data_IF_150759235653
#
_entry.id   IF_150759235653
#
_cell.length_a   1.000
_cell.length_b   1.000
_cell.length_c   1.000
_cell.angle_alpha   90.00
_cell.angle_beta   90.00
_cell.angle_gamma   90.00
#
_symmetry.space_group_name_H-M   'P 1'
#
loop_
_entity.id
_entity.type
_entity.pdbx_description
1 polymer ?
#
# COMPACT_ATOMS: atom_id res chain seq x y z
N UNK A 1 -25.65 16.09 -8.69
CA UNK A 1 -23.92 16.80 -8.41
C UNK A 1 -24.14 16.27 -7.11
N UNK A 2 -22.60 15.24 -7.84
CA UNK A 2 -21.63 14.98 -6.92
C UNK A 2 -20.54 15.39 -6.67
N UNK A 3 -20.71 15.62 -5.38
CA UNK A 3 -19.53 15.98 -4.50
C UNK A 3 -18.40 14.67 -4.50
N UNK A 4 -17.19 14.84 -5.24
CA UNK A 4 -16.10 14.02 -5.30
C UNK A 4 -15.73 13.76 -3.63
N UNK A 5 -15.31 12.72 -3.06
CA UNK A 5 -14.60 12.28 -1.59
C UNK A 5 -13.00 13.50 -1.49
N UNK A 6 -12.75 14.59 -2.37
CA UNK A 6 -11.52 14.98 -2.51
C UNK A 6 -11.56 16.50 -1.64
N UNK A 7 -12.48 16.49 -0.57
CA UNK A 7 -12.74 17.96 0.13
C UNK A 7 -12.51 17.57 1.99
N UNK A 8 -13.28 16.27 2.03
CA UNK A 8 -13.17 16.06 3.78
C UNK A 8 -12.08 15.97 4.28
N UNK A 9 -10.23 15.63 3.64
CA UNK A 9 -9.55 15.81 4.26
C UNK A 9 -8.48 17.81 4.60
N UNK A 10 -9.62 18.38 3.71
CA UNK A 10 -9.40 19.26 3.80
C UNK A 10 -10.41 20.33 4.59
N UNK A 11 -11.23 19.88 5.26
CA UNK A 11 -12.09 20.23 6.30
C UNK A 11 -11.73 20.42 7.88
N UNK A 12 -10.90 19.37 8.41
CA UNK A 12 -10.44 19.14 9.40
C UNK A 12 -8.53 19.94 9.41
N UNK A 13 -8.26 20.93 9.18
CA UNK A 13 -7.06 22.11 9.12
C UNK A 13 -6.62 22.62 10.33
N UNK A 14 -7.63 22.50 11.35
CA UNK A 14 -7.30 23.67 12.63
C UNK A 14 -6.55 22.87 13.52
N UNK A 15 -5.00 23.69 13.32
CA UNK A 15 -3.77 22.80 13.97
C UNK A 15 -3.21 22.56 13.22
N UNK A 16 -3.33 22.56 11.68
CA UNK A 16 -2.29 22.27 10.73
C UNK A 16 -1.74 22.59 9.63
N UNK A 17 -0.58 22.63 9.11
CA UNK A 17 -0.09 23.59 8.49
C UNK A 17 0.52 23.05 7.00
N UNK A 18 -0.34 22.92 6.05
CA UNK A 18 -0.04 22.31 4.83
C UNK A 18 0.79 22.91 3.53
N UNK A 19 1.52 22.39 2.99
CA UNK A 19 1.53 22.82 1.69
C UNK A 19 0.49 21.77 0.48
N UNK A 20 0.21 22.55 -0.34
CA UNK A 20 -0.07 21.62 -1.83
C UNK A 20 -0.04 22.26 -2.97
N UNK A 21 -0.29 21.40 -3.71
CA UNK A 21 -0.26 22.22 -5.36
C UNK A 21 -1.22 22.70 -5.56
N UNK A 22 -1.15 24.43 -6.21
CA UNK A 22 -2.31 25.13 -6.32
C UNK A 22 -2.68 24.74 -7.27
N UNK A 23 -4.19 24.39 -7.83
CA UNK A 23 -5.06 24.30 -8.63
C UNK A 23 -5.26 25.45 -9.51
N UNK A 24 -4.66 26.78 -8.65
CA UNK A 24 -4.79 28.18 -9.58
C UNK A 24 -3.84 28.98 -8.76
N UNK A 25 -3.52 30.04 -8.84
CA UNK A 25 -2.41 31.04 -8.83
C UNK A 25 -2.81 31.56 -8.01
N UNK A 26 -3.14 31.18 -6.46
CA UNK A 26 -2.93 31.49 -5.33
C UNK A 26 -1.58 31.02 -4.27
N UNK A 27 -1.13 32.25 -4.15
CA UNK A 27 0.05 32.40 -3.00
C UNK A 27 0.49 31.60 -1.92
N UNK A 28 -1.03 30.82 -1.23
CA UNK A 28 -0.99 29.67 -0.51
C UNK A 28 0.20 28.94 -0.16
N UNK A 29 1.19 28.56 -0.65
CA UNK A 29 2.44 28.16 -0.51
C UNK A 29 3.77 28.60 0.44
N UNK A 30 3.14 29.32 1.02
CA UNK A 30 4.50 29.94 1.92
C UNK A 30 5.14 29.27 2.47
N UNK A 31 7.13 28.92 1.98
CA UNK A 31 8.00 28.16 3.40
C UNK A 31 7.38 28.23 4.95
N UNK A 32 7.16 27.17 4.96
CA UNK A 32 7.23 27.24 6.86
C UNK A 32 8.11 26.89 7.13
N UNK A 33 8.77 27.38 8.25
CA UNK A 33 9.84 26.53 9.30
C UNK A 33 9.50 26.91 11.16
N UNK A 34 10.28 25.52 11.85
CA UNK A 34 9.85 25.63 12.80
C UNK A 34 10.54 25.25 13.64
N UNK A 35 11.42 25.52 14.89
CA UNK A 35 12.20 25.07 15.91
C UNK A 35 11.33 24.24 16.60
N UNK A 36 12.01 22.75 16.68
CA UNK A 36 11.87 21.32 17.26
C UNK A 36 12.53 21.47 18.90
N UNK A 37 12.59 20.21 19.48
CA UNK A 37 13.24 20.21 20.75
C UNK A 37 14.86 19.80 20.19
N UNK A 38 15.50 19.67 20.89
CA UNK A 38 17.13 19.31 20.74
C UNK A 38 17.46 19.89 19.76
N UNK A 39 17.01 21.07 19.33
CA UNK A 39 17.96 21.96 18.18
C UNK A 39 17.68 21.02 16.65
N UNK A 40 16.77 20.47 16.68
CA UNK A 40 15.93 20.34 15.14
C UNK A 40 15.43 21.29 14.88
N UNK A 41 14.75 21.69 13.29
CA UNK A 41 14.12 22.60 12.50
C UNK A 41 13.00 22.06 11.44
N UNK A 42 12.18 21.97 11.78
CA UNK A 42 11.39 21.58 10.22
C UNK A 42 11.17 22.94 9.18
N UNK A 43 11.49 22.18 8.01
CA UNK A 43 11.15 22.95 6.56
C UNK A 43 9.84 22.49 6.31
N UNK A 44 8.47 22.91 5.69
CA UNK A 44 7.79 23.03 4.60
C UNK A 44 7.57 24.00 3.79
N UNK A 45 7.46 23.58 2.28
CA UNK A 45 6.88 24.43 1.22
C UNK A 45 7.27 23.77 -0.20
N UNK A 46 6.96 24.16 -0.90
CA UNK A 46 7.48 24.14 -2.41
C UNK A 46 8.44 23.16 -2.90
N UNK A 47 8.50 21.80 -3.16
CA UNK A 47 9.35 21.48 -3.57
C UNK A 47 10.36 22.09 -4.83
N UNK A 48 11.92 22.00 -4.43
CA UNK A 48 12.50 23.17 -4.88
C UNK A 48 13.41 22.62 -6.59
N UNK A 49 13.00 21.29 -6.33
CA UNK A 49 13.18 20.80 -7.86
C UNK A 49 12.15 19.55 -8.59
N UNK A 50 11.18 19.67 -7.89
CA UNK A 50 10.19 18.55 -8.66
C UNK A 50 10.10 18.38 -9.32
N UNK A 51 9.64 16.79 -10.15
CA UNK A 51 10.19 17.06 -11.49
C UNK A 51 9.00 16.95 -12.54
N UNK A 52 9.61 17.47 -13.39
CA UNK A 52 8.75 18.45 -14.48
C UNK A 52 7.93 19.53 -14.57
N UNK A 53 7.21 19.82 -13.16
CA UNK A 53 6.42 21.03 -13.25
C UNK A 53 6.25 21.84 -12.18
N UNK A 54 7.74 21.43 -11.32
CA UNK A 54 7.56 22.29 -9.97
C UNK A 54 6.76 22.37 -9.09
N UNK A 55 6.19 21.46 -8.73
CA UNK A 55 4.27 21.57 -8.18
C UNK A 55 4.30 20.49 -7.24
N UNK A 56 5.26 20.04 -6.48
CA UNK A 56 5.42 19.28 -5.25
C UNK A 56 5.56 19.68 -4.48
N UNK A 57 5.29 19.53 -3.22
CA UNK A 57 5.51 19.79 -1.24
C UNK A 57 6.41 18.91 -0.77
N UNK A 58 7.63 19.27 -0.17
CA UNK A 58 8.87 18.91 0.69
C UNK A 58 8.46 19.13 2.14
N UNK A 59 8.89 18.34 2.77
CA UNK A 59 8.85 18.96 4.38
C UNK A 59 10.51 17.80 4.61
N UNK A 60 11.13 18.76 5.46
CA UNK A 60 12.44 18.08 5.75
C UNK A 60 12.63 18.48 7.24
N UNK A 61 13.44 18.03 7.90
CA UNK A 61 13.65 17.86 9.40
C UNK A 61 15.22 18.13 9.19
N UNK A 62 15.83 18.66 9.96
CA UNK A 62 17.50 19.48 9.79
C UNK A 62 17.58 19.34 11.45
N UNK A 63 18.97 18.52 11.74
CA UNK A 63 19.72 18.95 12.92
C UNK A 63 20.08 20.31 12.76
N UNK A 64 20.78 20.25 14.66
CA UNK A 64 21.58 21.52 14.35
C UNK A 64 22.77 22.01 13.84
N UNK A 65 22.88 21.63 13.19
CA UNK A 65 24.09 21.43 11.91
C UNK A 65 23.59 22.07 10.65
N UNK A 66 22.71 21.84 10.43
CA UNK A 66 21.66 22.32 9.13
C UNK A 66 21.75 20.80 8.23
N UNK A 67 22.00 19.23 8.65
CA UNK A 67 21.89 18.51 7.76
C UNK A 67 20.89 17.81 7.86
N UNK A 68 20.26 17.48 6.51
CA UNK A 68 18.80 17.52 6.55
C UNK A 68 19.17 15.69 6.74
N UNK A 69 18.06 15.35 8.05
CA UNK A 69 17.93 14.26 8.78
C UNK A 69 16.95 13.19 8.35
N UNK A 70 15.24 13.62 7.59
CA UNK A 70 14.38 13.16 7.25
C UNK A 70 14.11 14.23 6.04
N UNK A 71 13.52 13.69 5.28
CA UNK A 71 12.75 14.47 3.94
C UNK A 71 11.28 13.48 3.60
N UNK A 72 10.23 14.08 2.99
CA UNK A 72 9.48 13.79 2.39
C UNK A 72 8.96 14.74 1.53
N UNK A 73 8.03 13.68 0.45
CA UNK A 73 8.04 14.81 -0.92
C UNK A 73 6.40 14.49 -1.37
N UNK A 74 5.36 15.09 -1.51
CA UNK A 74 4.27 14.38 -2.32
C UNK A 74 3.77 15.57 -3.09
N UNK A 75 2.70 15.74 -3.35
CA UNK A 75 1.45 16.77 -4.46
C UNK A 75 1.04 17.58 -3.09
N UNK A 76 0.92 17.31 -1.65
CA UNK A 76 0.56 17.71 -0.82
C UNK A 76 1.37 17.09 0.61
N UNK A 77 1.87 18.01 1.71
CA UNK A 77 2.60 17.45 2.96
C UNK A 77 1.91 18.80 3.87
N UNK A 78 1.60 17.97 4.50
CA UNK A 78 1.56 18.66 6.22
C UNK A 78 2.34 18.24 7.59
N UNK A 79 1.75 19.37 7.94
CA UNK A 79 2.87 19.35 9.50
C UNK A 79 1.44 19.35 10.45
N UNK A 80 1.56 17.98 10.81
CA UNK A 80 0.35 18.05 12.05
C UNK A 80 0.82 18.58 13.15
N UNK A 81 0.35 19.66 13.87
CA UNK A 81 1.27 20.08 14.81
C UNK A 81 0.20 19.67 16.35
N UNK A 82 -0.77 19.09 16.15
CA UNK A 82 -1.82 18.24 16.81
C UNK A 82 -1.30 17.35 17.72
N UNK A 83 -0.85 16.54 16.64
CA UNK A 83 0.32 15.17 16.58
C UNK A 83 1.68 15.26 17.14
N UNK A 84 2.84 16.35 16.53
CA UNK A 84 3.95 16.59 16.84
C UNK A 84 4.18 17.08 18.57
N UNK A 85 4.93 15.93 18.91
CA UNK A 85 5.35 16.75 20.32
C UNK A 85 4.52 15.49 21.14
N UNK A 86 4.02 14.64 20.45
CA UNK A 86 3.36 13.28 21.30
C UNK A 86 4.46 12.64 21.48
N UNK A 87 4.13 11.80 21.97
CA UNK A 87 5.35 10.30 22.61
C UNK A 87 4.51 9.18 22.02
N UNK A 88 5.03 8.26 20.87
CA UNK A 88 4.39 7.45 20.75
C UNK A 88 5.33 6.23 20.59
N UNK A 89 6.15 6.22 21.31
CA UNK A 89 6.70 4.88 21.75
C UNK A 89 7.00 4.99 22.64
N UNK A 90 6.57 5.37 24.13
CA UNK A 90 6.37 5.29 25.20
C UNK A 90 7.86 5.81 25.88
N UNK A 91 9.04 5.97 24.90
CA UNK A 91 10.17 6.47 25.19
C UNK A 91 10.76 7.59 26.69
N UNK A 92 9.92 7.98 26.25
CA UNK A 92 9.63 10.15 27.18
C UNK A 92 10.03 10.89 26.21
N UNK A 93 10.02 10.76 24.69
CA UNK A 93 10.38 11.68 24.00
C UNK A 93 9.20 11.99 23.15
N UNK A 94 9.07 13.02 21.81
CA UNK A 94 8.01 13.64 21.04
C UNK A 94 8.62 13.11 19.96
N UNK A 95 7.70 12.63 19.24
CA UNK A 95 7.58 12.51 18.05
C UNK A 95 7.26 13.88 16.74
N UNK A 96 7.89 13.93 15.54
CA UNK A 96 7.18 14.23 14.76
C UNK A 96 6.04 13.57 13.71
N UNK A 97 5.37 14.18 13.51
CA UNK A 97 4.32 13.76 12.53
C UNK A 97 3.87 14.80 11.23
N UNK A 98 4.49 13.74 10.07
CA UNK A 98 4.01 14.39 8.94
C UNK A 98 2.61 14.01 8.09
N UNK A 99 1.78 14.72 7.50
CA UNK A 99 0.66 13.79 6.87
C UNK A 99 1.21 13.91 5.41
N UNK A 100 1.48 13.12 4.49
CA UNK A 100 1.94 13.01 2.93
C UNK A 100 0.87 11.96 1.96
N UNK A 101 0.49 13.05 0.76
CA UNK A 101 0.06 12.24 0.17
C UNK A 101 1.43 11.15 -0.31
N UNK A 102 0.71 9.88 -0.77
CA UNK A 102 1.21 8.36 -1.01
C UNK A 102 1.22 8.19 -2.32
N UNK A 103 0.87 9.30 -3.35
CA UNK A 103 0.40 8.91 -4.82
C UNK A 103 -1.20 8.38 -4.97
N UNK A 104 -1.28 8.26 -6.25
CA UNK A 104 -2.76 7.80 -6.54
C UNK A 104 -3.98 9.30 -6.28
N UNK A 105 -4.57 9.32 -7.25
CA UNK A 105 -5.55 10.70 -7.64
C UNK A 105 -6.25 10.85 -6.64
N UNK A 106 -5.78 11.94 -5.46
CA UNK A 106 -6.33 12.74 -4.41
C UNK A 106 -6.51 11.86 -3.53
N UNK A 107 -6.33 10.13 -3.24
CA UNK A 107 -6.91 9.45 -2.32
C UNK A 107 -6.65 8.53 -1.48
N UNK A 108 -5.16 9.04 -1.44
CA UNK A 108 -4.69 8.22 -0.50
C UNK A 108 -3.17 9.00 0.03
N UNK A 109 -3.32 9.38 1.37
CA UNK A 109 -2.53 10.12 2.74
C UNK A 109 -2.12 9.12 3.51
N UNK A 110 -0.60 8.93 3.83
CA UNK A 110 -0.32 8.36 5.25
C UNK A 110 0.36 9.54 5.96
N UNK A 111 0.13 9.41 7.19
CA UNK A 111 0.90 9.42 9.05
C UNK A 111 2.39 8.89 8.74
N UNK A 112 3.22 9.70 8.89
CA UNK A 112 4.57 9.80 8.96
C UNK A 112 5.44 9.97 10.36
N UNK A 113 5.27 8.69 11.40
CA UNK A 113 5.72 9.43 12.58
C UNK A 113 7.26 9.17 12.12
N UNK A 114 7.84 10.32 12.67
CA UNK A 114 9.52 10.65 13.30
C UNK A 114 9.91 10.67 14.17
N UNK A 115 10.59 9.91 14.98
CA UNK A 115 11.47 10.14 16.23
C UNK A 115 13.09 10.47 16.26
N UNK A 116 13.18 11.58 16.72
CA UNK A 116 14.58 12.27 16.61
C UNK A 116 15.58 11.69 17.97
N UNK A 117 14.98 10.60 18.81
CA UNK A 117 15.81 10.55 19.77
C UNK A 117 16.09 8.84 19.79
N UNK A 118 16.94 7.86 20.30
CA UNK A 118 18.49 8.61 20.40
C UNK A 118 19.20 8.78 18.81
N UNK A 119 18.38 9.02 17.73
CA UNK A 119 18.69 9.35 16.69
C UNK A 119 17.45 9.43 15.83
N UNK A 120 17.49 10.30 14.75
CA UNK A 120 16.39 10.40 13.78
C UNK A 120 16.37 9.50 12.91
N UNK A 121 15.31 8.41 13.01
CA UNK A 121 14.46 7.78 12.19
C UNK A 121 12.92 7.73 12.02
N UNK A 122 12.76 7.31 11.04
CA UNK A 122 11.16 6.80 10.90
C UNK A 122 10.82 5.94 11.55
N UNK A 123 9.63 5.81 12.74
CA UNK A 123 9.25 4.93 13.39
C UNK A 123 8.30 4.06 12.31
N UNK A 124 6.73 4.36 11.75
CA UNK A 124 6.45 3.94 10.85
C UNK A 124 5.16 4.85 10.59
N UNK A 125 4.66 4.29 9.52
CA UNK A 125 3.82 5.09 8.63
C UNK A 125 2.30 4.30 9.06
N UNK A 126 1.28 4.71 8.86
CA UNK A 126 -0.13 4.39 9.08
C UNK A 126 -1.42 5.09 7.89
N UNK A 127 -1.88 4.90 7.43
CA UNK A 127 -3.00 5.16 6.43
C UNK A 127 -3.52 6.63 7.44
N UNK A 128 -3.69 7.78 6.20
CA UNK A 128 -5.07 8.73 6.98
C UNK A 128 -5.98 8.24 7.28
N UNK A 129 -6.58 8.81 8.24
CA UNK A 129 -8.21 8.36 8.96
C UNK A 129 -7.61 7.37 10.18
N UNK A 130 -6.49 7.31 10.39
CA UNK A 130 -5.75 6.63 11.83
C UNK A 130 -6.22 7.89 13.01
N UNK A 131 -6.46 7.26 14.18
CA UNK A 131 -6.63 7.70 15.19
C UNK A 131 -5.84 7.38 16.22
N UNK A 132 -5.22 8.65 16.92
CA UNK A 132 -4.22 8.70 17.84
C UNK A 132 -4.47 9.28 19.47
N UNK A 133 -4.86 8.30 20.15
CA UNK A 133 -5.54 8.52 21.73
C UNK A 133 -4.28 7.58 22.68
N UNK A 134 -4.36 8.40 23.54
CA UNK A 134 -3.78 7.98 25.16
C UNK A 134 -4.91 6.92 25.74
N UNK A 135 -3.87 5.85 26.56
CA UNK A 135 -4.64 5.01 27.25
C UNK A 135 -4.73 5.78 28.53
N UNK A 136 -5.39 5.48 29.51
CA UNK A 136 -5.24 5.08 30.70
C UNK A 136 -3.79 5.33 31.38
N UNK A 137 -2.72 5.08 31.48
CA UNK A 137 -1.49 5.27 31.40
C UNK A 137 -1.01 6.00 30.79
N UNK A 138 -1.73 6.66 30.17
CA UNK A 138 -0.53 7.76 29.36
C UNK A 138 -0.41 7.46 27.82
N UNK A 139 0.04 6.26 27.32
CA UNK A 139 0.47 5.20 26.27
C UNK A 139 -0.30 5.37 24.99
N UNK A 140 0.75 5.74 23.91
CA UNK A 140 -0.19 5.80 22.33
C UNK A 140 -0.81 4.61 21.98
N UNK A 141 -2.17 4.62 22.02
CA UNK A 141 -2.82 3.75 20.97
C UNK A 141 -2.89 4.31 19.34
N UNK A 142 -2.77 3.56 19.19
CA UNK A 142 -3.11 4.04 17.00
C UNK A 142 -4.42 2.82 16.46
N UNK A 143 -5.52 3.36 16.43
CA UNK A 143 -6.92 2.36 15.77
C UNK A 143 -6.81 2.96 14.50
N UNK A 144 -6.87 1.34 13.88
CA UNK A 144 -7.21 1.60 12.50
C UNK A 144 -8.21 1.23 12.18
N UNK A 145 -9.22 1.37 10.91
CA UNK A 145 -10.10 1.03 10.05
C UNK A 145 -9.63 -0.19 9.24
N UNK A 146 -9.68 -1.24 9.20
CA UNK A 146 -8.86 -2.14 8.46
C UNK A 146 -10.12 -2.48 7.44
N UNK A 147 -9.87 -2.01 6.15
CA UNK A 147 -10.68 -2.62 5.02
C UNK A 147 -10.71 -4.07 5.06
N UNK A 148 -11.91 -4.98 4.92
CA UNK A 148 -12.24 -6.08 4.28
C UNK A 148 -12.76 -6.27 3.33
N UNK A 149 -12.88 -7.91 2.91
CA UNK A 149 -12.64 -8.15 1.77
C UNK A 149 -13.87 -7.53 0.41
N UNK A 150 -13.00 -6.61 -0.50
CA UNK A 150 -13.93 -6.26 -1.55
C UNK A 150 -14.73 -6.69 -2.74
N UNK A 151 -15.33 -6.33 -3.46
CA UNK A 151 -16.00 -7.25 -4.63
C UNK A 151 -17.48 -8.19 -4.01
N UNK A 152 -17.66 -7.91 -2.85
CA UNK A 152 -18.98 -8.76 -2.80
C UNK A 152 -19.94 -7.88 -2.09
N UNK A 153 -19.50 -6.41 -1.77
CA UNK A 153 -20.43 -5.62 -1.30
C UNK A 153 -20.10 -4.38 -2.17
N UNK A 154 -20.94 -3.23 -1.95
CA UNK A 154 -20.56 -1.91 -3.17
C UNK A 154 -19.88 -1.13 -2.01
N UNK A 155 -18.85 -0.21 -2.54
CA UNK A 155 -18.28 0.83 -2.11
C UNK A 155 -19.20 1.24 -0.82
N UNK A 156 -20.05 1.64 -0.67
CA UNK A 156 -21.00 2.00 0.29
C UNK A 156 -21.19 1.48 1.70
N UNK A 157 -21.19 0.32 1.10
CA UNK A 157 -21.31 -1.11 2.38
C UNK A 157 -20.01 -1.52 2.33
N UNK A 158 -18.75 -1.22 1.86
CA UNK A 158 -17.45 -1.82 2.25
C UNK A 158 -17.36 -2.46 3.83
N UNK A 159 -16.38 -3.82 3.99
CA UNK A 159 -16.78 -4.09 5.44
C UNK A 159 -15.85 -3.87 5.81
N UNK A 160 -15.23 -3.17 7.38
CA UNK A 160 -13.97 -3.06 7.76
C UNK A 160 -14.11 -3.93 9.59
N UNK A 161 -12.82 -3.53 10.20
CA UNK A 161 -12.80 -3.93 11.36
C UNK A 161 -11.97 -3.23 11.68
N UNK A 162 -12.06 -2.89 12.97
CA UNK A 162 -11.22 -2.05 14.07
C UNK A 162 -9.59 -2.46 14.19
N UNK A 163 -8.50 -2.55 14.06
CA UNK A 163 -7.08 -2.99 14.61
C UNK A 163 -6.86 -2.22 15.87
N UNK A 164 -6.30 -2.31 17.14
CA UNK A 164 -5.89 -1.32 17.70
C UNK A 164 -3.92 -1.74 17.98
N UNK A 165 -3.08 -0.83 17.37
CA UNK A 165 -2.04 -0.81 17.50
C UNK A 165 -1.17 -0.49 18.73
N UNK A 166 0.19 -0.54 19.26
CA UNK A 166 1.04 0.23 20.05
C UNK A 166 2.21 0.15 19.37
N UNK A 167 3.14 0.88 19.69
CA UNK A 167 4.28 0.69 18.92
C UNK A 167 5.37 0.19 19.61
N UNK A 168 5.99 -0.75 19.64
CA UNK A 168 7.02 -1.45 20.47
C UNK A 168 8.17 -1.57 19.29
N UNK A 169 9.43 -1.44 19.62
CA UNK A 169 10.66 -1.58 19.61
C UNK A 169 10.81 -0.82 17.73
N UNK A 170 10.13 0.41 17.84
CA UNK A 170 10.32 0.95 16.56
C UNK A 170 9.13 0.32 15.78
N UNK A 171 8.47 -0.72 16.30
CA UNK A 171 7.23 -1.12 15.32
C UNK A 171 6.01 -0.89 16.28
N UNK A 172 5.08 -1.52 15.00
CA UNK A 172 3.36 -1.18 15.46
C UNK A 172 3.18 -2.94 15.50
N UNK A 173 2.90 -3.04 17.10
CA UNK A 173 2.43 -4.24 17.38
C UNK A 173 1.13 -4.27 17.63
N UNK A 174 0.43 -5.49 17.32
CA UNK A 174 -1.37 -5.51 17.04
C UNK A 174 -1.21 -6.09 18.53
N UNK A 175 -2.29 -4.67 19.20
CA UNK A 175 -2.90 -5.03 20.45
C UNK A 175 -4.54 -5.49 20.44
N UNK A 176 -4.89 -5.61 19.56
CA UNK A 176 -6.43 -5.76 19.24
C UNK A 176 -6.53 -6.65 20.42
N UNK A 177 -6.68 -7.74 20.56
CA UNK A 177 -7.17 -8.55 21.76
C UNK A 177 -7.45 -8.30 22.74
N UNK A 178 -6.29 -7.25 23.33
CA UNK A 178 -6.48 -6.47 24.73
C UNK A 178 -7.70 -5.76 24.60
N UNK A 179 -8.40 -5.03 23.53
CA UNK A 179 -9.53 -3.78 23.16
C UNK A 179 -10.69 -4.58 23.12
N UNK A 180 -10.74 -6.13 22.53
CA UNK A 180 -12.30 -7.34 22.15
C UNK A 180 -13.32 -6.47 22.99
N UNK A 181 -13.31 -6.78 24.30
CA UNK A 181 -14.34 -6.31 25.27
C UNK A 181 -14.77 -4.84 25.35
N UNK A 182 -13.87 -4.12 24.87
CA UNK A 182 -14.57 -2.58 24.24
C UNK A 182 -15.32 -2.88 22.73
N UNK A 183 -14.72 -3.04 21.66
CA UNK A 183 -14.44 -3.12 20.32
C UNK A 183 -15.62 -3.80 20.01
N UNK A 184 -16.13 -5.12 20.95
CA UNK A 184 -17.42 -5.75 20.79
C UNK A 184 -18.09 -5.91 21.63
N UNK A 185 -18.29 -4.32 21.78
CA UNK A 185 -19.80 -3.92 22.98
C UNK A 185 -20.78 -3.01 22.11
N UNK A 186 -21.80 -3.20 22.77
CA UNK A 186 -23.13 -2.43 22.18
C UNK A 186 -22.92 -1.11 22.36
N UNK A 187 -21.44 -0.37 23.58
CA UNK A 187 -21.46 1.11 23.48
C UNK A 187 -20.39 1.13 22.31
N UNK A 188 -19.97 0.64 21.47
CA UNK A 188 -19.02 0.69 20.27
C UNK A 188 -19.76 1.53 19.03
N UNK A 189 -20.01 2.39 18.53
CA UNK A 189 -21.02 2.33 17.60
C UNK A 189 -20.36 1.54 16.07
N UNK A 190 -19.60 1.48 15.74
CA UNK A 190 -19.54 0.38 14.90
C UNK A 190 -20.18 -0.80 14.51
N UNK A 191 -19.54 -1.08 16.01
CA UNK A 191 -20.00 -2.44 16.35
C UNK A 191 -21.60 -2.60 16.61
N UNK A 192 -22.04 -1.81 17.27
CA UNK A 192 -23.72 -1.78 17.28
C UNK A 192 -24.34 -1.45 15.96
N UNK A 193 -23.85 -0.83 15.29
CA UNK A 193 -24.14 -0.88 13.75
C UNK A 193 -24.36 -1.90 13.14
N UNK A 194 -22.82 -2.64 12.97
CA UNK A 194 -23.29 -4.09 12.63
C UNK A 194 -23.87 -4.97 13.18
N UNK A 195 -24.18 -5.33 14.39
CA UNK A 195 -25.27 -6.23 15.02
C UNK A 195 -26.78 -6.02 14.57
N UNK A 196 -26.77 -4.80 14.97
CA UNK A 196 -28.15 -4.07 14.68
C UNK A 196 -28.65 -4.80 13.58
N UNK A 197 -27.85 -5.02 12.15
CA UNK A 197 -28.15 -5.31 10.81
C UNK A 197 -28.73 -6.36 10.90
N UNK A 198 -27.70 -7.25 11.59
CA UNK A 198 -28.08 -8.87 11.85
C UNK A 198 -29.11 -9.27 13.51
N UNK A 199 -30.54 -8.95 12.84
CA UNK A 199 -31.64 -9.21 13.80
C UNK A 199 -31.68 -10.73 13.75
N UNK A 200 -32.55 -11.25 14.57
CA UNK A 200 -32.98 -12.60 15.10
C UNK A 200 -33.68 -12.86 13.50
N UNK A 201 -34.21 -12.40 13.37
CA UNK A 201 -35.06 -12.83 11.92
C UNK A 201 -34.42 -12.93 10.96
N UNK A 202 -33.39 -11.97 10.63
CA UNK A 202 -32.20 -11.63 9.47
C UNK A 202 -31.21 -13.00 9.56
N UNK A 203 -30.77 -13.63 10.61
CA UNK A 203 -30.25 -14.77 11.12
C UNK A 203 -30.96 -15.86 10.59
N UNK A 204 -32.26 -16.06 11.22
CA UNK A 204 -33.13 -17.38 10.81
C UNK A 204 -32.94 -17.37 9.57
N UNK A 205 -33.52 -16.45 8.35
CA UNK A 205 -33.53 -16.46 7.21
C UNK A 205 -32.28 -17.01 6.97
N UNK A 206 -31.20 -16.38 6.92
CA UNK A 206 -29.96 -16.23 6.86
C UNK A 206 -29.34 -17.96 6.78
N UNK A 207 -29.71 -18.34 7.93
CA UNK A 207 -29.68 -20.08 8.26
C UNK A 207 -30.61 -20.68 7.25
N UNK A 208 -31.89 -20.10 6.74
CA UNK A 208 -32.28 -20.96 5.99
C UNK A 208 -32.03 -21.08 4.06
N UNK A 209 -30.76 -20.15 4.02
CA UNK A 209 -30.50 -20.20 2.70
C UNK A 209 -30.66 -18.83 1.85
N UNK A 210 -31.28 -17.78 2.59
CA UNK A 210 -30.94 -16.69 1.94
C UNK A 210 -30.06 -15.98 1.68
N UNK A 211 -29.87 -15.33 0.74
CA UNK A 211 -29.21 -14.63 0.24
C UNK A 211 -28.86 -13.15 1.06
N UNK A 212 -27.70 -13.26 1.69
CA UNK A 212 -27.76 -11.61 2.01
C UNK A 212 -27.49 -10.16 1.12
N UNK A 213 -28.20 -9.54 1.58
CA UNK A 213 -28.38 -8.13 1.04
C UNK A 213 -27.16 -7.38 1.11
N UNK A 214 -26.49 -5.92 0.63
CA UNK A 214 -25.49 -5.69 0.94
C UNK A 214 -24.92 -5.44 2.12
N UNK A 215 -26.52 -4.66 2.83
CA UNK A 215 -25.89 -4.36 4.24
C UNK A 215 -25.54 -5.29 5.14
N UNK A 216 -26.45 -6.03 5.33
CA UNK A 216 -26.05 -7.87 5.46
C UNK A 216 -25.05 -8.17 5.38
N UNK A 217 -24.17 -8.27 4.01
CA UNK A 217 -23.27 -8.97 3.51
C UNK A 217 -21.96 -8.19 4.28
N UNK A 218 -22.51 -7.23 4.34
CA UNK A 218 -21.28 -5.96 5.28
C UNK A 218 -21.08 -6.51 6.55
N UNK A 219 -21.95 -6.37 7.20
CA UNK A 219 -21.77 -6.85 8.68
C UNK A 219 -21.74 -7.78 8.50
N UNK A 220 -21.81 -9.26 7.87
CA UNK A 220 -21.23 -10.76 8.26
C UNK A 220 -19.87 -10.40 8.21
N UNK A 221 -19.62 -9.95 7.51
CA UNK A 221 -18.03 -9.78 6.96
C UNK A 221 -17.14 -8.95 7.91
N UNK A 222 -17.68 -7.73 8.26
CA UNK A 222 -16.89 -6.99 9.10
C UNK A 222 -16.81 -8.07 10.23
N UNK A 223 -17.95 -8.60 11.19
CA UNK A 223 -18.18 -9.21 12.36
C UNK A 223 -17.16 -10.66 11.76
N UNK A 224 -17.08 -10.85 11.41
CA UNK A 224 -15.88 -12.39 11.25
C UNK A 224 -14.89 -11.63 11.00
N UNK A 225 -14.46 -10.39 10.20
CA UNK A 225 -12.70 -10.21 10.66
C UNK A 225 -12.56 -9.05 11.97
N UNK A 226 -13.70 -8.67 12.44
CA UNK A 226 -13.05 -8.14 13.85
C UNK A 226 -13.09 -9.23 15.18
N UNK A 227 -13.91 -10.23 14.44
CA UNK A 227 -13.16 -11.56 15.73
C UNK A 227 -12.79 -12.48 15.36
N UNK A 228 -12.12 -12.48 13.89
CA UNK A 228 -10.46 -12.60 13.87
C UNK A 228 -9.62 -11.86 14.39
N UNK A 229 -9.29 -10.94 14.18
CA UNK A 229 -8.46 -9.61 15.22
C UNK A 229 -8.51 -10.31 16.54
N UNK A 230 -10.06 -10.30 16.97
CA UNK A 230 -10.08 -10.65 18.51
C UNK A 230 -9.63 -11.65 19.01
N UNK A 231 -9.18 -12.90 18.21
CA UNK A 231 -8.87 -14.31 18.39
C UNK A 231 -10.13 -15.45 18.36
N UNK A 232 -11.28 -14.85 18.22
CA UNK A 232 -12.49 -15.38 18.36
C UNK A 232 -12.69 -16.37 16.90
N UNK A 233 -12.02 -17.31 16.92
CA UNK A 233 -11.98 -17.63 15.29
C UNK A 233 -13.59 -18.29 15.31
N UNK A 234 -14.18 -19.24 16.35
CA UNK A 234 -15.64 -20.21 16.16
C UNK A 234 -16.24 -18.69 15.75
N UNK A 235 -16.23 -18.24 16.85
CA UNK A 235 -17.24 -16.54 16.27
C UNK A 235 -17.45 -16.14 14.60
N UNK A 236 -15.97 -15.82 14.49
CA UNK A 236 -15.49 -15.41 12.63
C UNK A 236 -16.28 -16.79 12.38
N UNK A 237 -16.10 -18.14 12.58
CA UNK A 237 -16.62 -19.07 11.31
C UNK A 237 -18.39 -19.19 11.39
N UNK A 238 -18.62 -18.73 12.90
CA UNK A 238 -19.99 -18.97 12.94
C UNK A 238 -20.80 -17.58 11.55
N UNK A 239 -20.10 -16.42 11.69
CA UNK A 239 -20.26 -15.55 10.52
C UNK A 239 -20.79 -15.86 9.09
N UNK A 240 -19.30 -16.57 8.89
CA UNK A 240 -19.26 -17.14 7.85
C UNK A 240 -19.94 -18.05 7.13
N UNK A 241 -20.70 -19.06 8.14
CA UNK A 241 -21.22 -20.15 7.68
C UNK A 241 -22.88 -19.48 7.88
N UNK A 242 -23.21 -18.40 8.00
CA UNK A 242 -24.31 -17.93 8.02
C UNK A 242 -24.80 -17.33 6.58
N UNK A 243 -23.69 -17.64 5.51
CA UNK A 243 -23.86 -17.52 3.34
C UNK A 243 -24.32 -18.75 3.36
N UNK A 244 -25.04 -18.91 2.40
CA UNK A 244 -25.91 -19.45 1.62
C UNK A 244 -24.63 -20.89 1.10
N UNK A 245 -25.31 -21.76 1.02
CA UNK A 245 -24.44 -23.22 0.19
C UNK A 245 -24.64 -22.80 -1.69
N UNK A 246 -25.66 -22.24 -1.52
CA UNK A 246 -26.03 -21.96 -3.40
C UNK A 246 -26.40 -21.08 -3.03
N UNK A 247 -26.00 -19.75 -4.10
CA UNK A 247 -26.13 -18.77 -4.36
C UNK A 247 -27.05 -18.44 -5.60
N UNK A 248 -27.49 -17.15 -6.29
CA UNK A 248 -28.07 -16.75 -7.58
C UNK A 248 -26.45 -15.91 -8.14
N UNK A 249 -25.83 -15.08 -7.34
CA UNK A 249 -24.54 -14.65 -7.69
C UNK A 249 -23.22 -15.37 -7.75
N UNK A 250 -22.76 -15.59 -8.35
CA UNK A 250 -21.26 -16.79 -8.49
C UNK A 250 -20.54 -16.33 -8.06
N UNK A 251 -20.66 -15.69 -7.14
CA UNK A 251 -19.31 -15.08 -6.28
C UNK A 251 -20.16 -14.97 -4.56
N UNK A 252 -20.86 -15.63 -4.22
CA UNK A 252 -21.85 -15.18 -3.26
C UNK A 252 -22.12 -16.21 -2.57
N UNK A 253 -21.40 -17.43 -3.03
CA UNK A 253 -22.00 -19.01 -1.89
C UNK A 253 -20.58 -18.58 -0.75
N UNK A 254 -20.98 -19.48 0.43
CA UNK A 254 -20.67 -19.55 1.47
C UNK A 254 -18.95 -20.27 1.54
N UNK A 255 -18.90 -21.44 0.32
CA UNK A 255 -17.61 -21.79 -0.50
C UNK A 255 -16.65 -21.13 -0.28
N UNK A 256 -16.85 -20.29 -1.47
CA UNK A 256 -16.38 -18.91 -2.16
C UNK A 256 -15.71 -18.00 -0.94
N UNK A 257 -16.82 -17.48 -0.54
CA UNK A 257 -16.44 -16.08 0.83
C UNK A 257 -15.57 -16.47 1.76
N UNK A 258 -16.26 -17.73 2.34
CA UNK A 258 -14.58 -18.42 3.04
C UNK A 258 -13.62 -18.54 2.55
N UNK A 259 -13.53 -19.06 1.32
CA UNK A 259 -11.77 -19.10 0.65
C UNK A 259 -11.24 -17.62 0.70
N UNK A 260 -12.28 -16.51 -0.14
CA UNK A 260 -11.42 -15.17 -0.23
C UNK A 260 -11.61 -14.69 0.88
N UNK A 261 -12.36 -14.99 1.81
CA UNK A 261 -11.71 -14.67 3.52
C UNK A 261 -10.90 -15.12 3.60
N UNK A 262 -10.46 -16.42 3.85
CA UNK A 262 -8.85 -17.19 4.18
C UNK A 262 -8.17 -16.48 3.41
N UNK A 263 -8.00 -16.39 2.27
CA UNK A 263 -6.74 -15.71 1.63
C UNK A 263 -6.49 -14.59 1.93
N UNK A 264 -7.55 -13.42 2.39
CA UNK A 264 -7.31 -12.20 2.99
C UNK A 264 -6.59 -12.12 4.02
N UNK A 265 -7.02 -12.65 5.18
CA UNK A 265 -6.35 -12.72 6.29
C UNK A 265 -4.78 -13.68 6.40
N UNK A 266 -4.55 -15.01 5.63
CA UNK A 266 -3.58 -15.71 5.48
C UNK A 266 -2.20 -15.43 6.09
N UNK A 267 -1.87 -13.69 5.82
CA UNK A 267 -0.44 -13.83 6.07
C UNK A 267 -0.55 -13.40 7.55
N UNK A 268 -1.22 -12.72 8.24
CA UNK A 268 -1.64 -12.31 9.37
C UNK A 268 -2.36 -13.63 10.36
N UNK A 269 -2.82 -14.31 10.33
CA UNK A 269 -3.35 -15.45 10.91
C UNK A 269 -3.48 -16.92 10.01
N UNK A 270 -2.12 -17.24 9.80
CA UNK A 270 -1.88 -18.52 8.47
C UNK A 270 -2.42 -19.95 9.20
N UNK A 271 -2.86 -19.81 10.36
CA UNK A 271 -3.33 -21.33 11.06
C UNK A 271 -4.87 -21.29 10.71
N UNK A 272 -5.26 -20.10 11.04
CA UNK A 272 -6.80 -19.79 10.76
C UNK A 272 -7.22 -20.15 9.63
N UNK A 273 -6.52 -19.29 8.86
CA UNK A 273 -6.47 -18.91 7.24
C UNK A 273 -6.63 -20.46 6.44
N UNK A 274 -5.68 -21.50 6.99
CA UNK A 274 -5.15 -23.08 6.92
C UNK A 274 -6.54 -23.38 6.91
N UNK A 275 -7.38 -23.71 8.41
CA UNK A 275 -8.70 -24.16 8.80
C UNK A 275 -9.46 -23.91 7.75
N UNK A 276 -9.82 -22.81 7.25
CA UNK A 276 -11.06 -22.33 6.54
C UNK A 276 -10.72 -22.98 5.10
N UNK A 277 -9.36 -22.76 4.80
CA UNK A 277 -9.14 -23.25 3.10
C UNK A 277 -8.92 -24.92 2.94
N UNK A 278 -9.02 -25.26 4.04
CA UNK A 278 -8.94 -26.67 4.67
C UNK A 278 -10.64 -27.50 4.61
N UNK A 279 -11.22 -26.82 5.17
CA UNK A 279 -12.95 -27.17 5.57
C UNK A 279 -13.84 -26.76 3.95
N UNK A 280 -12.82 -26.00 2.99
CA UNK A 280 -13.45 -25.72 2.00
C UNK A 280 -13.23 -27.05 0.78
N UNK A 281 -12.45 -27.58 1.17
CA UNK A 281 -11.80 -29.19 0.50
C UNK A 281 -10.88 -28.46 -0.45
N UNK A 282 -9.62 -29.80 -0.52
CA UNK A 282 -8.35 -29.95 -0.80
C UNK A 282 -8.79 -29.78 -2.27
N UNK A 283 -8.72 -28.62 -3.21
CA UNK A 283 -7.76 -28.55 -4.82
C UNK A 283 -8.11 -27.43 -5.17
N UNK A 284 -7.91 -26.07 -4.66
CA UNK A 284 -7.02 -25.27 -5.61
C UNK A 284 -5.83 -26.22 -6.58
N UNK A 285 -5.31 -26.69 -7.46
CA UNK A 285 -4.31 -27.04 -7.71
C UNK A 285 -3.38 -26.43 -7.21
N UNK A 286 -2.28 -26.70 -5.87
CA UNK A 286 -1.01 -25.85 -6.44
C UNK A 286 -0.49 -25.91 -7.45
N UNK A 287 -0.36 -24.33 -7.90
CA UNK A 287 0.63 -23.81 -8.99
C UNK A 287 1.65 -24.29 -8.90
N UNK A 288 2.48 -25.21 -8.18
CA UNK A 288 4.15 -25.85 -8.20
C UNK A 288 3.99 -26.51 -9.41
N UNK A 289 4.40 -25.91 -10.67
CA UNK A 289 5.05 -25.85 -12.05
C UNK A 289 5.23 -24.67 -12.72
N UNK A 290 6.23 -24.19 -12.30
CA UNK A 290 6.29 -22.79 -12.38
C UNK A 290 6.55 -22.81 -14.50
N UNK A 291 5.30 -22.62 -15.12
CA UNK A 291 5.34 -22.66 -16.74
C UNK A 291 5.26 -20.82 -16.14
N UNK A 292 6.16 -20.18 -16.84
CA UNK A 292 6.03 -18.57 -17.33
C UNK A 292 4.93 -18.63 -18.19
N UNK A 293 3.66 -18.50 -17.73
CA UNK A 293 2.31 -18.44 -18.74
C UNK A 293 2.44 -16.96 -19.33
N UNK A 294 2.99 -16.84 -20.29
CA UNK A 294 3.48 -15.00 -20.76
C UNK A 294 1.58 -14.77 -20.46
N UNK A 295 0.94 -13.61 -19.88
CA UNK A 295 0.10 -13.02 -19.69
C UNK A 295 0.04 -12.54 -18.15
N UNK A 296 0.22 -13.45 -17.29
CA UNK A 296 0.34 -13.15 -15.82
C UNK A 296 1.05 -11.79 -15.22
N UNK A 297 0.68 -10.79 -14.49
CA UNK A 297 0.85 -9.68 -14.17
C UNK A 297 2.08 -9.89 -13.00
N UNK A 298 3.23 -9.53 -13.07
CA UNK A 298 4.14 -9.69 -11.89
C UNK A 298 4.23 -8.37 -11.03
N UNK A 299 3.64 -8.51 -10.23
CA UNK A 299 3.38 -7.58 -9.04
C UNK A 299 4.33 -7.44 -8.05
N UNK A 300 4.69 -8.87 -7.35
CA UNK A 300 5.15 -8.72 -5.95
C UNK A 300 6.46 -9.97 -5.78
N UNK A 301 7.74 -9.15 -5.36
CA UNK A 301 8.68 -9.95 -5.36
C UNK A 301 8.56 -10.60 -3.81
N UNK A 302 9.03 -12.13 -3.69
CA UNK A 302 9.26 -12.23 -2.41
C UNK A 302 10.43 -12.15 -1.59
N UNK A 303 10.80 -12.17 -0.27
CA UNK A 303 12.11 -11.46 0.25
C UNK A 303 13.11 -12.18 0.79
N UNK A 304 12.85 -13.92 -0.69
CA UNK A 304 14.45 -14.59 -0.95
C UNK A 304 14.32 -14.10 -2.11
N UNK A 305 14.31 -13.26 -2.86
CA UNK A 305 14.34 -12.58 -4.26
C UNK A 305 15.39 -11.55 -3.68
N UNK A 306 16.75 -12.08 -3.54
CA UNK A 306 17.93 -10.99 -3.25
C UNK A 306 18.72 -11.32 -4.60
N UNK A 307 19.94 -10.42 -4.03
CA UNK A 307 21.27 -10.56 -4.84
C UNK A 307 21.87 -11.91 -4.68
N UNK A 308 22.15 -12.34 -3.93
CA UNK A 308 22.24 -14.08 -3.28
C UNK A 308 21.62 -14.61 -4.15
N UNK A 309 20.25 -14.94 -3.76
CA UNK A 309 19.33 -15.60 -4.50
C UNK A 309 19.34 -15.77 -6.36
N UNK A 310 19.39 -14.36 -6.55
CA UNK A 310 20.02 -14.27 -8.53
C UNK A 310 21.15 -14.91 -8.59
N UNK A 311 22.34 -15.53 -7.75
CA UNK A 311 23.97 -16.22 -8.06
C UNK A 311 24.85 -15.05 -8.26
N UNK A 312 24.65 -13.29 -8.13
CA UNK A 312 25.53 -12.39 -8.76
C UNK A 312 26.79 -11.89 -8.06
N UNK A 313 27.68 -11.82 -8.20
CA UNK A 313 28.88 -12.19 -8.02
C UNK A 313 29.25 -10.29 -7.26
N UNK A 314 29.89 -10.15 -6.03
CA UNK A 314 30.03 -8.74 -5.59
C UNK A 314 30.17 -7.52 -6.84
N UNK A 315 31.37 -7.68 -7.73
CA UNK A 315 31.68 -7.10 -8.62
C UNK A 315 29.96 -6.75 -9.41
N UNK A 316 29.54 -7.59 -9.48
CA UNK A 316 28.29 -6.98 -10.66
C UNK A 316 27.29 -6.50 -9.23
N UNK A 317 26.92 -7.30 -8.31
CA UNK A 317 26.15 -6.08 -7.44
C UNK A 317 26.73 -4.59 -6.80
N UNK A 318 27.67 -4.47 -6.97
CA UNK A 318 28.19 -2.81 -7.23
C UNK A 318 27.81 -2.52 -8.82
N UNK A 319 28.02 -2.89 -9.59
CA UNK A 319 27.93 -2.33 -11.16
C UNK A 319 26.22 -2.22 -10.61
N UNK A 320 25.35 -3.11 -10.68
CA UNK A 320 24.28 -2.74 -10.45
C UNK A 320 23.50 -1.66 -9.47
N UNK A 321 24.25 -1.71 -8.58
CA UNK A 321 23.70 -0.74 -7.51
C UNK A 321 24.40 0.50 -7.66
N UNK A 322 25.15 0.84 -8.26
CA UNK A 322 25.78 2.24 -8.85
C UNK A 322 24.64 2.76 -10.23
N UNK A 323 24.22 1.81 -10.76
CA UNK A 323 23.58 2.03 -12.07
C UNK A 323 21.57 2.86 -11.31
N UNK A 324 21.80 2.05 -10.43
CA UNK A 324 20.33 1.97 -9.52
C UNK A 324 20.21 3.46 -9.07
N UNK A 325 21.11 3.41 -8.01
CA UNK A 325 21.59 4.69 -7.42
C UNK A 325 21.26 6.03 -8.58
N UNK A 326 21.67 5.65 -9.46
CA UNK A 326 22.16 6.82 -10.77
C UNK A 326 20.80 7.58 -11.37
N UNK A 327 20.21 6.61 -11.35
CA UNK A 327 18.54 6.51 -11.96
C UNK A 327 17.46 5.89 -10.64
N UNK A 328 17.63 6.55 -9.42
CA UNK A 328 16.38 6.35 -8.38
C UNK A 328 16.04 7.63 -8.18
N UNK A 329 14.74 7.91 -7.15
CA UNK A 329 14.16 8.75 -7.20
C UNK A 329 14.89 9.26 -5.77
N UNK A 330 15.07 8.43 -4.94
CA UNK A 330 15.69 8.47 -3.33
C UNK A 330 16.78 7.25 -3.45
N UNK A 331 17.47 7.67 -2.28
CA UNK A 331 18.77 7.07 -2.00
C UNK A 331 18.93 6.35 -0.92
N UNK A 332 18.76 5.02 -0.57
CA UNK A 332 18.78 3.87 0.89
C UNK A 332 19.45 3.88 1.34
N UNK A 333 19.65 4.03 2.57
CA UNK A 333 20.62 3.50 3.61
C UNK A 333 21.42 2.16 3.57
N UNK A 334 20.52 1.10 2.71
CA UNK A 334 21.47 -0.19 2.20
C UNK A 334 20.32 -0.48 1.06
N UNK A 335 21.07 -0.62 -0.35
CA UNK A 335 20.59 -1.05 -1.21
C UNK A 335 20.22 -2.41 -1.02
N UNK A 336 20.75 -3.28 -0.89
CA UNK A 336 20.88 -4.77 -0.28
C UNK A 336 19.52 -5.23 0.17
N UNK A 337 19.15 -4.36 1.13
CA UNK A 337 17.82 -4.61 1.96
C UNK A 337 16.55 -4.06 1.06
N UNK A 338 16.89 -2.97 0.14
CA UNK A 338 15.83 -1.93 -0.12
C UNK A 338 15.54 -2.78 -1.61
N UNK A 339 16.40 -3.35 -2.10
CA UNK A 339 15.62 -4.09 -3.73
C UNK A 339 15.93 -5.41 -3.33
N UNK A 340 14.85 -5.73 -4.61
CA UNK A 340 14.41 -7.73 -4.83
C UNK A 340 14.64 -7.47 -6.48
N UNK A 341 15.75 -8.65 -6.32
CA UNK A 341 16.09 -9.48 -7.29
C UNK A 341 15.94 -10.11 -8.49
N UNK A 342 15.41 -10.73 -9.50
CA UNK A 342 14.58 -11.93 -9.75
C UNK A 342 15.50 -11.72 -11.90
N UNK A 343 15.83 -13.11 -11.80
CA UNK A 343 16.75 -13.35 -13.25
C UNK A 343 15.24 -13.87 -14.09
N UNK A 344 15.27 -13.24 -14.91
CA UNK A 344 14.16 -13.50 -16.10
C UNK A 344 15.22 -13.30 -17.66
N UNK A 345 14.02 -14.38 -18.66
CA UNK A 345 14.66 -14.37 -20.17
C UNK A 345 13.41 -12.75 -20.76
N UNK A 346 14.57 -12.20 -21.23
CA UNK A 346 14.27 -11.01 -22.29
C UNK A 346 13.68 -11.92 -23.43
N UNK A 347 13.75 -12.62 -23.54
CA UNK A 347 13.55 -13.02 -25.07
C UNK A 347 15.25 -13.91 -25.25
N UNK A 348 15.99 -13.46 -26.17
CA UNK A 348 17.37 -14.04 -26.73
C UNK A 348 18.08 -13.68 -25.89
N UNK A 349 18.15 -12.94 -24.84
CA UNK A 349 18.97 -12.41 -23.55
C UNK A 349 18.75 -12.84 -22.05
N UNK A 350 19.80 -13.11 -21.48
CA UNK A 350 19.44 -12.93 -20.23
C UNK A 350 19.09 -11.63 -19.43
N UNK A 351 18.24 -11.38 -18.68
CA UNK A 351 17.77 -10.46 -17.92
C UNK A 351 17.84 -10.31 -16.24
N UNK A 352 18.00 -9.27 -15.78
CA UNK A 352 17.36 -9.35 -14.25
C UNK A 352 16.18 -8.03 -14.36
N UNK A 353 15.10 -8.66 -13.76
CA UNK A 353 14.13 -7.39 -13.12
C UNK A 353 14.96 -7.26 -11.38
N UNK A 354 14.82 -5.91 -11.21
CA UNK A 354 14.95 -5.45 -10.03
C UNK A 354 14.22 -4.45 -9.74
N UNK A 355 13.11 -4.24 -7.99
CA UNK A 355 12.44 -3.36 -7.57
C UNK A 355 12.57 -2.87 -6.51
N UNK A 356 12.63 -1.54 -6.46
CA UNK A 356 12.25 -1.42 -5.01
C UNK A 356 11.06 -2.07 -3.97
N UNK A 357 11.38 -1.92 -2.47
CA UNK A 357 10.32 -2.82 -1.39
C UNK A 357 10.30 -1.27 -0.65
N UNK A 358 10.65 -0.60 -0.26
CA UNK A 358 10.03 0.27 0.41
C UNK A 358 10.50 1.86 0.19
N UNK A 359 11.17 2.52 0.45
CA UNK A 359 11.83 3.67 0.16
C UNK A 359 11.35 3.90 -1.28
N UNK A 360 11.96 3.36 -2.62
CA UNK A 360 11.70 3.24 -3.62
C UNK A 360 9.96 2.91 -3.92
N UNK A 361 9.34 2.94 -3.18
CA UNK A 361 7.71 2.16 -3.19
C UNK A 361 7.32 3.74 -3.13
N UNK A 362 6.26 4.22 -4.00
CA UNK A 362 4.87 5.29 -3.15
C UNK A 362 4.10 4.71 -2.84
N UNK A 363 3.13 5.14 -1.66
CA UNK A 363 2.43 4.40 -0.76
C UNK A 363 1.00 3.55 -1.90
N UNK A 364 0.65 4.06 -3.01
CA UNK A 364 0.02 3.48 -3.66
C UNK A 364 0.71 1.86 -4.05
N UNK A 365 1.62 1.60 -3.58
CA UNK A 365 2.53 0.67 -3.57
C UNK A 365 3.45 -0.20 -4.88
N UNK A 366 3.16 1.40 -5.98
CA UNK A 366 3.65 1.78 -6.97
C UNK A 366 5.35 1.39 -6.31
N UNK A 367 6.43 0.37 -7.33
CA UNK A 367 7.91 0.53 -6.83
C UNK A 367 8.50 0.70 -8.26
N UNK A 368 9.85 1.82 -7.97
CA UNK A 368 10.46 1.76 -8.69
C UNK A 368 11.03 0.68 -9.38
N UNK A 369 11.16 0.04 -10.35
CA UNK A 369 11.34 -1.21 -11.59
C UNK A 369 12.38 -1.04 -12.67
N UNK A 370 13.64 -1.57 -12.14
CA UNK A 370 14.65 -2.02 -13.07
C UNK A 370 14.38 -2.75 -14.47
N UNK A 371 14.91 -3.02 -15.20
CA UNK A 371 15.41 -3.94 -16.25
C UNK A 371 16.66 -3.60 -16.03
N UNK A 372 17.95 -4.97 -16.60
CA UNK A 372 18.77 -5.18 -16.40
C UNK A 372 19.29 -6.41 -17.87
N UNK A 373 20.05 -5.66 -18.81
CA UNK A 373 20.41 -6.32 -19.61
C UNK A 373 21.81 -7.35 -19.84
N UNK A 374 22.45 -8.46 -19.64
CA UNK A 374 23.88 -9.14 -19.69
C UNK A 374 24.27 -8.40 -21.38
N UNK A 375 25.24 -7.85 -21.45
CA UNK A 375 25.79 -7.58 -22.27
C UNK A 375 27.55 -7.32 -22.21
N UNK A 376 28.35 -8.21 -23.08
CA UNK A 376 30.13 -8.26 -23.05
C UNK A 376 30.04 -8.95 -21.47
N UNK A 377 29.62 -9.14 -20.71
CA UNK A 377 30.13 -9.31 -19.42
C UNK A 377 29.86 -8.62 -18.56
N UNK A 378 28.69 -7.70 -18.65
CA UNK A 378 28.43 -6.40 -18.30
C UNK A 378 26.49 -6.22 -17.81
N UNK A 379 26.44 -6.25 -16.61
CA UNK A 379 24.82 -5.52 -16.54
C UNK A 379 24.66 -3.98 -16.66
N UNK A 380 23.73 -3.63 -17.95
CA UNK A 380 23.41 -2.59 -18.68
C UNK A 380 22.05 -2.40 -18.26
N UNK A 381 21.39 -0.79 -17.00
CA UNK A 381 20.47 -0.82 -17.13
C UNK A 381 19.90 -0.33 -18.65
N UNK A 382 18.70 -0.86 -18.51
CA UNK A 382 17.61 -0.50 -20.06
C UNK A 382 16.66 0.78 -19.71
N UNK A 383 17.19 1.58 -18.42
CA UNK A 383 16.62 2.67 -18.63
C UNK A 383 17.46 3.77 -18.94
N UNK A 384 17.56 4.92 -19.73
CA UNK A 384 18.22 5.86 -19.89
C UNK A 384 17.88 7.18 -19.11
N UNK A 385 16.98 7.26 -18.22
CA UNK A 385 16.31 8.07 -17.04
C UNK A 385 16.48 7.55 -15.88
N UNK A 386 15.66 8.60 -14.86
CA UNK A 386 14.54 7.84 -13.48
C UNK A 386 13.75 6.15 -14.38
N UNK A 387 14.22 4.96 -13.44
CA UNK A 387 13.28 3.44 -13.97
C UNK A 387 11.42 4.19 -13.33
N UNK A 388 10.83 3.64 -14.45
CA UNK A 388 9.88 3.82 -13.80
C UNK A 388 9.06 3.24 -12.78
N UNK A 389 7.83 4.04 -11.97
CA UNK A 389 7.43 3.78 -10.55
C UNK A 389 6.04 2.73 -11.18
N UNK A 390 5.92 1.53 -10.57
CA UNK A 390 4.83 0.60 -11.03
C UNK A 390 4.11 -0.29 -10.15
N UNK A 391 2.91 -0.53 -10.19
CA UNK A 391 2.42 -1.47 -9.43
C UNK A 391 2.93 -3.12 -9.55
N UNK A 392 2.74 -3.17 -11.04
CA UNK A 392 3.12 -4.67 -11.70
C UNK A 392 3.40 -4.18 -12.95
N UNK A 393 3.89 -5.07 -13.97
CA UNK A 393 4.51 -5.36 -15.14
C UNK A 393 4.68 -6.87 -15.27
N UNK A 394 4.71 -6.83 -16.96
CA UNK A 394 4.95 -8.38 -17.52
C UNK A 394 5.94 -8.04 -18.98
N UNK A 395 6.62 -8.83 -19.54
CA UNK A 395 7.16 -9.16 -20.82
C UNK A 395 6.27 -9.46 -22.04
N UNK A 396 5.88 -8.69 -23.22
CA UNK A 396 4.95 -9.32 -23.97
C UNK A 396 5.70 -10.33 -24.97
N UNK A 397 5.16 -11.11 -25.36
CA UNK A 397 5.46 -12.13 -26.69
C UNK A 397 6.66 -11.49 -27.77
N UNK A 398 6.15 -9.98 -28.32
CA UNK A 398 6.76 -9.56 -29.17
C UNK A 398 7.70 -8.88 -28.44
N UNK A 399 8.98 -9.29 -29.50
CA UNK A 399 10.68 -8.71 -29.16
C UNK A 399 10.75 -7.82 -30.48
N UNK A 400 12.13 -7.01 -29.97
CA UNK A 400 12.38 -6.09 -30.97
C UNK A 400 13.99 -5.91 -30.79
N UNK A 401 14.65 -6.32 -31.67
CA UNK A 401 15.98 -6.66 -31.05
C UNK A 401 16.46 -8.19 -30.62
N UNK A 402 15.37 -8.88 -30.63
CA UNK A 402 15.90 -10.12 -29.67
C UNK A 402 15.37 -9.90 -28.30
N UNK A 403 14.87 -8.46 -27.39
CA UNK A 403 14.19 -8.03 -26.26
C UNK A 403 13.03 -7.93 -26.40
N UNK A 404 12.25 -8.63 -25.22
CA UNK A 404 10.91 -8.58 -25.04
C UNK A 404 10.76 -7.07 -25.14
N UNK A 405 9.37 -6.85 -25.26
CA UNK A 405 8.77 -5.32 -24.70
C UNK A 405 8.47 -5.64 -23.42
N UNK A 406 8.48 -4.43 -22.72
CA UNK A 406 8.03 -4.21 -21.26
C UNK A 406 6.75 -3.52 -20.61
N UNK A 407 5.84 -4.09 -20.67
CA UNK A 407 4.29 -3.72 -20.33
C UNK A 407 4.22 -3.41 -18.68
N UNK A 408 4.20 -2.07 -18.56
CA UNK A 408 4.24 -2.15 -17.22
C UNK A 408 2.36 -1.06 -17.00
N UNK A 409 2.36 -1.55 -15.63
CA UNK A 409 1.14 -0.90 -15.18
C UNK A 409 1.74 0.02 -13.78
N UNK A 410 0.41 1.39 -13.53
CA UNK A 410 0.42 1.87 -12.47
C UNK A 410 -0.74 2.10 -12.20
N UNK A 411 -1.01 1.57 -11.10
CA UNK A 411 -2.13 2.19 -10.05
C UNK A 411 -2.22 3.52 -9.63
N UNK A 412 -3.80 4.01 -10.43
CA UNK A 412 -4.22 5.46 -10.14
C UNK A 412 -5.12 5.28 -8.99
N UNK A 413 -5.56 4.20 -8.76
CA UNK A 413 -7.20 3.88 -8.12
C UNK A 413 -7.69 2.74 -7.94
N UNK A 414 -8.74 2.23 -6.98
CA UNK A 414 -9.13 1.03 -6.72
C UNK A 414 -9.94 0.55 -8.17
N UNK A 415 -10.38 1.66 -9.19
CA UNK A 415 -11.09 0.98 -10.50
C UNK A 415 -10.11 1.67 -12.08
N UNK A 416 -9.40 1.82 -11.96
CA UNK A 416 -8.52 2.77 -12.17
C UNK A 416 -6.77 2.36 -12.84
N UNK A 417 -6.78 1.99 -13.75
CA UNK A 417 -4.96 1.63 -14.05
C UNK A 417 -4.25 2.46 -15.18
N UNK A 418 -3.02 2.67 -15.11
CA UNK A 418 -2.56 3.08 -16.20
C UNK A 418 -1.65 2.01 -16.67
N UNK A 419 -1.18 2.02 -18.20
CA UNK A 419 -0.29 0.64 -18.79
C UNK A 419 0.54 1.54 -19.59
N UNK A 420 1.68 1.57 -19.49
CA UNK A 420 2.70 1.96 -20.49
C UNK A 420 3.67 0.69 -20.99
N UNK A 421 3.72 0.82 -22.71
CA UNK A 421 4.28 0.12 -23.34
C UNK A 421 5.80 0.40 -23.65
N UNK A 422 6.52 -0.05 -22.70
CA UNK A 422 8.18 0.27 -23.40
C UNK A 422 8.62 -0.74 -24.41
N UNK A 423 9.25 -0.31 -25.79
CA UNK A 423 10.27 -0.92 -26.38
C UNK A 423 10.99 -0.82 -26.93
N UNK A 424 12.11 -2.02 -26.96
CA UNK A 424 13.36 -1.77 -27.21
C UNK A 424 13.88 -0.85 -28.43
N UNK A 425 14.85 -0.32 -28.13
CA UNK A 425 15.48 0.90 -29.17
C UNK A 425 16.79 0.24 -29.74
N UNK A 426 16.94 -1.15 -29.35
CA UNK A 426 18.80 -1.04 -29.74
C UNK A 426 19.71 -1.17 -28.48
N UNK A 427 19.21 0.07 -27.41
CA UNK A 427 20.37 0.22 -26.48
C UNK A 427 19.49 0.28 -25.24
N UNK A 428 18.39 0.95 -25.33
CA UNK A 428 17.33 0.86 -24.22
C UNK A 428 15.95 0.90 -24.73
N UNK A 429 15.21 0.77 -23.27
CA UNK A 429 13.63 1.14 -23.62
C UNK A 429 13.39 2.53 -23.41
N UNK A 430 12.48 2.52 -24.56
CA UNK A 430 11.61 3.77 -24.37
C UNK A 430 9.95 3.46 -24.89
N UNK A 431 9.47 4.39 -24.05
CA UNK A 431 7.65 4.84 -23.98
C UNK A 431 7.26 4.69 -25.55
N UNK A 432 6.37 3.87 -25.53
CA UNK A 432 5.67 3.67 -27.00
C UNK A 432 4.39 3.77 -27.07
N UNK A 433 3.46 3.33 -26.05
CA UNK A 433 2.02 3.47 -26.01
C UNK A 433 1.76 3.14 -24.74
N UNK A 434 0.68 4.10 -24.52
CA UNK A 434 0.33 4.44 -22.98
C UNK A 434 -1.59 4.02 -23.41
N UNK A 435 -1.88 3.52 -22.48
CA UNK A 435 -3.43 3.40 -21.87
C UNK A 435 -4.21 3.82 -20.69
N UNK A 436 -5.12 4.33 -20.95
CA UNK A 436 -6.21 4.30 -19.57
C UNK A 436 -6.51 2.59 -19.76
N UNK A 437 -6.92 2.61 -18.36
CA UNK A 437 -7.86 0.96 -18.25
C UNK A 437 -8.20 1.10 -17.22
N UNK A 438 -9.97 0.76 -17.47
CA UNK A 438 -10.82 0.73 -16.38
C UNK A 438 -10.92 -0.52 -16.23
N UNK A 439 -11.23 -1.07 -15.25
CA UNK A 439 -11.95 -2.34 -14.50
C UNK A 439 -13.29 -2.39 -13.78
N UNK A 440 -14.05 -2.81 -14.42
CA UNK A 440 -15.47 -3.12 -14.06
C UNK A 440 -15.78 -4.49 -13.72
N UNK A 441 -15.87 -5.09 -12.35
CA UNK A 441 -15.86 -6.41 -12.04
C UNK A 441 -14.82 -7.81 -12.92
N UNK A 442 -15.16 -7.65 -13.93
CA UNK A 442 -14.62 -9.03 -14.40
C UNK A 442 -13.86 -8.23 -16.15
N UNK A 443 -14.58 -6.98 -16.44
CA UNK A 443 -14.49 -6.45 -17.64
C UNK A 443 -12.99 -5.70 -17.97
N UNK A 444 -12.50 -5.51 -18.44
CA UNK A 444 -11.65 -4.61 -18.80
C UNK A 444 -11.94 -3.41 -19.72
N UNK A 445 -11.80 -2.18 -19.67
CA UNK A 445 -12.30 -1.34 -21.25
C UNK A 445 -10.29 -0.81 -20.93
N UNK A 446 -9.70 -0.89 -21.80
CA UNK A 446 -8.84 -0.31 -22.02
C UNK A 446 -9.02 0.96 -23.67
N UNK A 447 -8.18 2.06 -22.80
CA UNK A 447 -8.33 3.22 -24.23
C UNK A 447 -6.78 3.66 -24.42
N UNK A 448 -6.35 4.54 -25.70
CA UNK A 448 -5.04 4.19 -25.38
C UNK A 448 -4.70 5.74 -26.10
N UNK A 449 -4.36 6.12 -25.31
CA UNK A 449 -3.92 7.44 -25.17
C UNK A 449 -2.54 8.47 -25.30
N UNK A 450 -2.55 9.47 -25.51
CA UNK A 450 -1.27 9.98 -25.62
C UNK A 450 -0.19 9.65 -24.51
N UNK A 451 1.40 9.63 -24.35
CA UNK A 451 2.34 9.17 -23.73
C UNK A 451 2.89 10.68 -23.14
N UNK A 452 3.10 10.98 -22.01
CA UNK A 452 3.57 11.76 -21.44
C UNK A 452 4.96 12.30 -21.81
#
# INVERSE_FOLDING_TARGET
MFLAPALHAQDDLAGKISCHRPMSEETQNQPYTKKLWDGYEISLGPARNGTIDGSGCTAAIYSSGGHVVFRTTGFSVVFDENHTGQDFDGDGKPEVVFITDTGGGNCCWDYNIISLSPKPRRLFDVPAGTQFEKDRLGKMLIRENIPGLSGLTTSASRPRAEKVFRVSQSKLVDTTPEFCPQILSPNNVDFDREDRVLTPEKISKLASGWEPDDETASALLSLALQHTFCRQFDRALYYLNLWPEASKSPGATRKKVTAAFGESIKQEYPEFAERLLSSVGAAIPGNTGAAEGTGRWLREFSADETFRAAKLTAAEQTQIIDQVENTSFDAADSWETELRVRRISLGQVDGLIIRGTQLLCGGTGNCETWVFRQSQGKWLNMFAQEAPVVSGFRFEQEANGGVKNFLVSTTSSAATEKRTLFKFDGKVYRESECYDVWVDGAAERIEKIPCK
#
